data_IF_630375508622
#
_entry.id   IF_630375508622
#
_cell.length_a   1.000
_cell.length_b   1.000
_cell.length_c   1.000
_cell.angle_alpha   90.00
_cell.angle_beta   90.00
_cell.angle_gamma   90.00
#
_symmetry.space_group_name_H-M   'P 1'
#
loop_
_entity.id
_entity.type
_entity.pdbx_description
1 polymer ?
#
# COMPACT_ATOMS: atom_id res chain seq x y z
N UNK A 1 37.98 -38.46 19.14
CA UNK A 1 36.78 -38.69 17.93
C UNK A 1 36.52 -37.69 18.01
N UNK A 2 36.98 -36.56 16.94
CA UNK A 2 36.29 -36.40 15.72
C UNK A 2 34.90 -36.53 15.48
N UNK A 3 34.08 -35.34 15.31
CA UNK A 3 34.29 -34.25 13.91
C UNK A 3 33.49 -32.87 14.21
N UNK A 4 34.16 -32.12 13.03
CA UNK A 4 33.64 -30.96 12.59
C UNK A 4 32.93 -30.44 12.11
N UNK A 5 31.84 -29.45 12.72
CA UNK A 5 31.40 -28.81 11.37
C UNK A 5 30.86 -27.48 11.63
N UNK A 6 31.69 -26.61 11.21
CA UNK A 6 31.36 -25.10 10.35
C UNK A 6 32.60 -24.75 9.26
N UNK A 7 31.57 -24.59 8.25
CA UNK A 7 31.12 -23.36 7.72
C UNK A 7 29.93 -23.08 7.03
N UNK A 8 29.15 -21.94 7.08
CA UNK A 8 29.35 -20.25 6.76
C UNK A 8 28.32 -19.67 6.24
N UNK A 9 28.40 -18.40 6.17
CA UNK A 9 27.16 -17.82 6.24
C UNK A 9 26.35 -17.36 5.01
N UNK A 10 25.02 -17.53 5.13
CA UNK A 10 24.00 -17.99 4.07
C UNK A 10 24.02 -16.12 3.97
N UNK A 11 24.30 -15.77 2.75
CA UNK A 11 24.39 -14.56 2.11
C UNK A 11 23.25 -14.40 1.49
N UNK A 12 22.56 -13.34 1.81
CA UNK A 12 21.71 -12.73 0.46
C UNK A 12 20.97 -13.33 -0.52
N UNK A 13 19.41 -14.37 -0.30
CA UNK A 13 18.65 -13.99 -1.52
C UNK A 13 17.45 -13.35 -1.22
N UNK A 14 17.80 -12.02 -1.66
CA UNK A 14 16.84 -10.61 -2.15
C UNK A 14 16.25 -11.33 -3.45
N UNK A 15 15.24 -12.11 -3.26
CA UNK A 15 14.64 -12.46 -4.67
C UNK A 15 14.37 -10.93 -5.33
N UNK A 16 14.36 -11.17 -6.34
CA UNK A 16 14.37 -9.96 -7.20
C UNK A 16 12.35 -9.66 -7.20
N UNK A 17 12.07 -8.92 -6.41
CA UNK A 17 10.44 -8.64 -6.95
C UNK A 17 9.98 -8.24 -8.03
N UNK A 18 9.20 -9.31 -9.09
CA UNK A 18 9.15 -9.13 -9.92
C UNK A 18 7.47 -9.00 -10.10
N UNK A 19 7.91 -7.31 -9.60
CA UNK A 19 5.82 -7.45 -9.35
C UNK A 19 5.78 -6.00 -10.53
N UNK A 20 6.00 -5.91 -11.91
CA UNK A 20 5.84 -4.74 -12.95
C UNK A 20 6.20 -5.00 -14.19
N UNK A 21 5.69 -6.23 -14.68
CA UNK A 21 5.94 -6.67 -16.14
C UNK A 21 4.59 -7.50 -16.77
N UNK A 22 3.64 -6.89 -16.32
CA UNK A 22 2.09 -7.61 -16.88
C UNK A 22 1.67 -6.07 -17.49
N UNK A 23 2.21 -5.28 -17.63
CA UNK A 23 1.62 -4.11 -18.03
C UNK A 23 2.12 -3.75 -19.55
N UNK A 24 3.23 -4.24 -19.69
CA UNK A 24 3.99 -3.40 -20.85
C UNK A 24 3.66 -4.19 -22.21
N UNK A 25 3.55 -5.29 -21.90
CA UNK A 25 3.24 -6.42 -23.71
C UNK A 25 1.98 -5.99 -23.79
N UNK A 26 0.61 -5.86 -23.11
CA UNK A 26 -0.35 -5.36 -23.69
C UNK A 26 -0.72 -4.20 -24.26
N UNK A 27 0.31 -3.75 -23.55
CA UNK A 27 0.39 -1.86 -24.10
C UNK A 27 1.11 -1.48 -25.63
N UNK A 28 2.11 -2.70 -25.59
CA UNK A 28 3.10 -2.66 -26.67
C UNK A 28 2.23 -3.37 -27.95
N UNK A 29 1.09 -4.63 -27.65
CA UNK A 29 0.35 -5.29 -28.87
C UNK A 29 -0.39 -3.90 -29.28
N UNK A 30 -0.96 -3.03 -28.22
CA UNK A 30 -2.10 -2.08 -28.61
C UNK A 30 -1.30 -0.62 -29.52
N UNK A 31 -0.08 -0.73 -29.17
CA UNK A 31 0.88 0.63 -30.16
C UNK A 31 0.56 -0.52 -31.78
N UNK A 32 1.26 -1.61 -31.42
CA UNK A 32 1.17 -2.28 -32.97
C UNK A 32 -0.22 -1.90 -33.55
N UNK A 33 -1.39 -2.37 -33.19
CA UNK A 33 -2.33 -2.26 -33.45
C UNK A 33 -2.87 -1.15 -34.30
N UNK A 34 -2.32 -0.11 -33.26
CA UNK A 34 -2.92 1.23 -33.31
C UNK A 34 -1.96 1.87 -34.77
N UNK A 35 -0.74 1.23 -35.02
CA UNK A 35 0.04 1.85 -36.01
C UNK A 35 -0.47 0.93 -37.46
N UNK A 36 -1.07 -0.47 -36.91
CA UNK A 36 -1.67 -1.24 -38.19
C UNK A 36 -2.72 -0.44 -39.27
N UNK A 37 -3.82 0.27 -37.81
CA UNK A 37 -4.84 0.64 -38.12
C UNK A 37 -4.67 2.15 -38.74
N UNK A 38 -3.30 3.06 -38.39
CA UNK A 38 -3.47 4.24 -39.06
C UNK A 38 -2.73 3.87 -40.46
N UNK A 39 -1.42 3.14 -40.97
CA UNK A 39 -1.04 2.76 -41.63
C UNK A 39 -2.32 1.80 -42.81
N UNK A 40 -3.03 1.66 -42.97
CA UNK A 40 -4.07 0.68 -43.42
C UNK A 40 -5.32 2.43 -43.80
N UNK A 41 -5.19 2.90 -42.89
CA UNK A 41 -6.45 4.16 -43.22
C UNK A 41 -5.77 5.08 -43.82
N UNK A 42 -4.31 5.56 -43.90
CA UNK A 42 -3.81 6.11 -44.35
C UNK A 42 -3.83 5.81 -45.94
N UNK A 43 -3.81 4.56 -46.53
CA UNK A 43 -3.14 4.03 -47.59
C UNK A 43 -4.67 4.16 -48.90
N UNK A 44 -5.59 4.41 -48.26
CA UNK A 44 -6.60 4.72 -49.06
C UNK A 44 -7.14 6.20 -49.38
N UNK A 45 -6.41 7.52 -48.87
CA UNK A 45 -6.68 8.73 -49.59
C UNK A 45 -7.95 8.75 -48.81
N UNK A 46 -8.64 8.76 -47.62
CA UNK A 46 -9.66 8.37 -47.12
C UNK A 46 -9.80 9.33 -45.84
N UNK A 47 -10.50 10.05 -45.94
CA UNK A 47 -10.89 11.07 -44.54
C UNK A 47 -11.36 10.71 -43.02
N UNK A 48 -11.52 9.58 -43.82
CA UNK A 48 -12.21 8.43 -42.13
C UNK A 48 -10.67 8.03 -41.97
N UNK A 49 -9.33 7.72 -42.53
CA UNK A 49 -8.08 7.66 -42.07
C UNK A 49 -7.24 9.19 -41.41
N UNK A 50 -7.58 9.75 -41.93
CA UNK A 50 -7.05 11.35 -41.36
C UNK A 50 -7.18 11.50 -39.43
N UNK A 51 -8.66 11.42 -39.72
CA UNK A 51 -9.39 11.39 -38.49
C UNK A 51 -8.84 10.62 -37.98
N UNK A 52 -9.00 9.50 -37.78
CA UNK A 52 -8.33 8.17 -36.69
C UNK A 52 -6.59 8.54 -36.40
N UNK A 53 -6.07 8.80 -37.50
CA UNK A 53 -4.67 9.44 -37.19
C UNK A 53 -4.73 10.54 -36.35
N UNK A 54 -5.08 11.75 -36.49
CA UNK A 54 -5.30 12.68 -35.81
C UNK A 54 -5.70 12.30 -34.66
N UNK A 55 -6.79 11.82 -34.17
CA UNK A 55 -7.35 11.58 -32.83
C UNK A 55 -6.38 10.74 -32.11
N UNK A 56 -6.03 9.41 -32.43
CA UNK A 56 -4.74 8.51 -32.07
C UNK A 56 -3.31 9.67 -31.68
N UNK A 57 -2.83 10.42 -32.16
CA UNK A 57 -1.85 11.28 -32.12
C UNK A 57 -2.40 12.06 -30.55
N UNK A 58 -3.29 12.64 -30.87
CA UNK A 58 -4.25 13.15 -29.13
C UNK A 58 -3.96 12.31 -28.45
N UNK A 59 -4.82 11.19 -28.14
CA UNK A 59 -3.89 10.35 -27.36
C UNK A 59 -2.92 9.68 -27.12
N UNK A 60 -1.85 9.74 -28.03
CA UNK A 60 -0.32 9.25 -27.80
C UNK A 60 0.14 11.19 -26.83
N UNK A 61 0.19 12.17 -27.02
CA UNK A 61 0.68 13.42 -26.60
C UNK A 61 -0.18 13.28 -24.88
N UNK A 62 -1.49 12.97 -24.95
CA UNK A 62 -2.32 13.06 -23.71
C UNK A 62 -1.27 11.63 -22.70
N UNK A 63 -1.01 10.83 -23.32
CA UNK A 63 -0.26 9.83 -22.83
C UNK A 63 1.19 10.39 -22.53
N UNK A 64 2.03 10.87 -22.90
CA UNK A 64 3.47 11.20 -23.01
C UNK A 64 2.87 12.40 -21.37
N UNK A 65 1.92 13.42 -21.70
CA UNK A 65 1.78 14.58 -20.91
C UNK A 65 1.89 13.51 -19.53
N UNK A 66 0.89 12.70 -19.26
CA UNK A 66 0.15 12.19 -18.14
C UNK A 66 1.66 11.14 -17.67
N UNK A 67 2.19 10.43 -18.22
CA UNK A 67 3.68 9.86 -17.89
C UNK A 67 4.46 10.73 -17.52
N UNK A 68 4.87 11.79 -18.16
CA UNK A 68 5.40 13.61 -17.80
C UNK A 68 5.04 14.10 -16.25
N UNK A 69 4.05 13.76 -16.49
CA UNK A 69 3.34 15.06 -14.95
C UNK A 69 3.95 13.41 -13.93
N UNK A 70 3.24 12.20 -14.32
CA UNK A 70 3.88 10.92 -12.73
C UNK A 70 5.21 11.07 -12.74
N UNK A 71 5.97 11.01 -13.28
CA UNK A 71 7.55 11.10 -13.62
C UNK A 71 7.89 12.41 -12.93
N UNK A 72 7.31 13.57 -12.80
CA UNK A 72 7.83 14.32 -12.02
C UNK A 72 6.93 14.37 -10.79
N UNK A 73 6.03 14.20 -10.45
CA UNK A 73 5.13 14.07 -9.55
C UNK A 73 5.67 12.91 -8.04
N UNK A 74 5.73 12.28 -8.39
CA UNK A 74 6.83 11.14 -8.08
C UNK A 74 8.25 11.53 -7.48
N UNK A 75 8.75 11.87 -8.54
CA UNK A 75 10.29 12.50 -7.86
C UNK A 75 10.17 13.94 -6.91
N UNK A 76 8.89 14.74 -7.25
CA UNK A 76 8.64 15.75 -5.93
C UNK A 76 8.57 14.57 -4.66
N UNK A 77 7.40 14.09 -4.27
CA UNK A 77 7.35 13.12 -3.59
C UNK A 77 8.04 12.26 -2.84
N UNK A 78 8.99 11.51 -3.56
CA UNK A 78 10.58 10.87 -2.75
C UNK A 78 10.70 11.91 -2.44
N UNK A 79 11.40 13.30 -2.68
CA UNK A 79 12.12 14.55 -1.96
C UNK A 79 11.84 14.70 -0.81
N UNK A 80 10.20 14.86 -0.67
CA UNK A 80 9.64 15.25 0.55
C UNK A 80 9.60 14.51 1.30
N UNK A 81 9.23 13.09 0.73
CA UNK A 81 9.22 11.97 2.06
C UNK A 81 11.10 11.93 2.85
N UNK A 82 11.77 12.08 1.95
CA UNK A 82 13.54 11.86 2.04
C UNK A 82 13.45 12.94 3.40
N UNK A 83 12.99 14.11 2.94
CA UNK A 83 13.53 15.37 3.87
C UNK A 83 12.44 15.13 5.73
N UNK A 84 11.30 14.08 5.33
CA UNK A 84 10.27 14.49 6.81
C UNK A 84 11.08 13.38 7.42
N UNK A 85 11.67 12.20 6.67
CA UNK A 85 12.21 11.09 7.81
C UNK A 85 13.34 11.40 7.78
N UNK A 86 14.21 12.48 7.17
CA UNK A 86 15.41 12.81 8.12
C UNK A 86 15.51 13.60 9.05
N UNK A 87 14.02 14.43 8.97
CA UNK A 87 13.72 15.43 10.34
C UNK A 87 13.36 14.42 11.76
N UNK A 88 12.47 13.57 11.13
CA UNK A 88 11.92 12.43 12.16
C UNK A 88 13.50 11.79 12.89
N UNK A 89 14.16 11.88 11.77
CA UNK A 89 15.35 11.10 12.56
C UNK A 89 16.59 11.66 13.40
N UNK A 90 16.23 13.11 12.92
CA UNK A 90 16.90 14.32 13.69
C UNK A 90 16.31 14.53 14.88
N UNK A 91 14.61 14.43 15.33
CA UNK A 91 13.77 14.86 16.09
C UNK A 91 14.62 13.39 17.61
N UNK A 92 14.75 11.95 16.69
CA UNK A 92 15.18 11.10 17.61
C UNK A 92 16.46 11.10 18.10
N UNK A 93 16.99 11.64 17.08
CA UNK A 93 18.96 11.51 17.49
C UNK A 93 19.10 12.80 18.59
N UNK A 94 18.54 14.07 18.91
CA UNK A 94 17.83 14.78 19.71
C UNK A 94 17.29 14.59 20.90
N UNK A 95 16.27 13.84 20.95
CA UNK A 95 15.77 12.96 22.24
C UNK A 95 17.09 11.94 22.80
N UNK A 96 17.67 11.49 22.24
CA UNK A 96 18.69 10.61 22.54
C UNK A 96 19.80 11.17 22.90
N UNK A 97 20.36 12.35 22.70
CA UNK A 97 21.54 13.13 22.92
C UNK A 97 20.95 14.15 24.46
N UNK A 98 19.99 14.25 24.90
CA UNK A 98 18.68 14.88 25.97
C UNK A 98 19.24 13.67 26.76
N UNK A 99 19.22 12.75 26.64
CA UNK A 99 19.15 11.72 27.78
C UNK A 99 20.70 11.70 28.70
N UNK A 100 22.04 12.30 27.91
CA UNK A 100 23.45 11.90 28.14
C UNK A 100 23.10 13.71 29.79
N UNK A 101 22.97 13.80 29.74
CA UNK A 101 23.38 15.41 30.75
C UNK A 101 21.65 15.61 31.67
N UNK A 102 20.97 15.10 31.95
CA UNK A 102 20.29 15.07 33.04
C UNK A 102 19.57 13.88 33.93
N UNK A 103 19.62 13.80 35.18
CA UNK A 103 19.51 12.89 36.28
C UNK A 103 18.38 12.44 36.14
N UNK A 104 18.47 10.83 36.21
CA UNK A 104 17.13 9.67 35.74
C UNK A 104 15.71 10.89 35.96
N UNK A 105 15.12 10.70 34.82
CA UNK A 105 13.63 11.18 34.51
C UNK A 105 13.30 9.57 34.52
N UNK A 106 12.00 10.02 35.91
CA UNK A 106 10.82 8.46 36.19
C UNK A 106 10.71 8.13 34.92
N UNK A 107 11.17 7.07 34.24
CA UNK A 107 10.04 6.24 32.80
C UNK A 107 8.74 6.35 33.07
N UNK A 108 8.00 7.58 32.39
CA UNK A 108 6.51 7.19 32.23
C UNK A 108 6.68 6.24 31.48
N UNK A 109 5.42 5.16 31.51
CA UNK A 109 5.56 4.03 31.50
C UNK A 109 5.33 4.17 29.68
N UNK A 110 6.65 3.36 28.89
CA UNK A 110 6.23 3.36 27.66
C UNK A 110 5.39 2.74 26.56
N UNK A 111 4.46 3.71 26.56
CA UNK A 111 3.17 2.79 25.52
C UNK A 111 3.36 1.61 24.95
N UNK A 112 2.92 0.40 25.50
CA UNK A 112 3.64 -0.86 25.01
C UNK A 112 3.52 -1.22 23.50
N UNK A 113 5.27 -1.40 22.85
CA UNK A 113 5.60 -1.18 21.55
C UNK A 113 4.17 -1.96 20.79
N UNK A 114 3.49 -1.61 19.89
CA UNK A 114 2.61 -1.70 19.01
C UNK A 114 3.08 -3.33 18.63
N UNK A 115 2.74 -4.28 18.80
CA UNK A 115 2.91 -5.37 17.83
C UNK A 115 2.41 -5.16 16.38
N UNK A 116 3.66 -5.51 15.72
CA UNK A 116 4.10 -5.22 14.07
C UNK A 116 3.14 -6.37 13.96
N UNK A 117 2.73 -7.76 14.44
CA UNK A 117 2.22 -8.43 13.38
C UNK A 117 0.33 -7.78 14.07
N UNK A 118 -0.25 -7.15 14.57
CA UNK A 118 -1.41 -6.63 15.00
C UNK A 118 -1.52 -5.34 13.77
N UNK A 119 -0.58 -4.48 13.57
CA UNK A 119 -0.63 -3.24 12.91
C UNK A 119 -0.60 -3.58 11.73
N UNK A 120 -0.07 -4.85 11.13
CA UNK A 120 -0.34 -5.35 9.52
C UNK A 120 -1.40 -5.98 9.63
N UNK A 121 -2.06 -6.58 10.31
CA UNK A 121 -3.85 -7.11 10.53
C UNK A 121 -4.70 -6.17 10.23
N UNK A 122 -4.49 -5.10 10.95
CA UNK A 122 -5.20 -3.86 11.49
C UNK A 122 -5.45 -2.71 10.04
N UNK A 123 -4.17 -2.31 9.39
CA UNK A 123 -4.11 -1.98 7.81
C UNK A 123 -5.12 -2.83 6.87
N UNK A 124 -4.12 -4.45 6.76
CA UNK A 124 -5.23 -4.95 6.18
C UNK A 124 -6.79 -4.99 6.23
N UNK A 125 -7.41 -4.55 7.84
CA UNK A 125 -8.50 -4.68 7.47
C UNK A 125 -9.41 -3.43 6.99
N UNK A 126 -8.13 -2.05 7.05
CA UNK A 126 -9.00 -1.30 7.08
C UNK A 126 -8.87 -0.63 5.02
N UNK A 127 -7.81 -1.35 4.92
CA UNK A 127 -8.27 -1.43 3.06
C UNK A 127 -8.93 -2.57 2.47
N UNK A 128 -9.38 -3.17 3.41
CA UNK A 128 -10.72 -4.04 2.95
C UNK A 128 -12.18 -3.54 3.22
N UNK A 129 -12.18 -2.45 4.25
CA UNK A 129 -12.89 -1.52 4.70
C UNK A 129 -13.22 -0.33 3.20
N UNK A 130 -11.62 -0.22 2.68
CA UNK A 130 -11.64 1.01 2.06
C UNK A 130 -12.14 0.32 0.70
N UNK A 131 -11.91 -0.89 0.22
CA UNK A 131 -12.16 -1.23 -0.80
C UNK A 131 -13.93 -1.49 -1.19
N UNK A 132 -14.63 -2.00 0.20
CA UNK A 132 -15.84 -1.83 -0.03
C UNK A 132 -16.74 -0.70 0.13
N UNK A 133 -16.31 0.25 0.96
CA UNK A 133 -16.68 1.86 0.63
C UNK A 133 -16.76 2.67 -0.45
N UNK A 134 -15.45 2.02 -1.25
CA UNK A 134 -15.46 2.13 -3.20
C UNK A 134 -16.53 1.64 -3.65
N UNK A 135 -16.97 0.10 -3.49
CA UNK A 135 -18.07 -0.64 -4.00
C UNK A 135 -19.91 0.17 -4.11
N UNK A 136 -19.44 0.59 -2.79
CA UNK A 136 -21.05 1.20 -2.25
C UNK A 136 -20.89 2.85 -2.99
N UNK A 137 -20.11 3.39 -3.09
CA UNK A 137 -19.82 4.03 -4.07
C UNK A 137 -20.28 4.50 -5.32
N UNK A 138 -19.50 2.98 -6.00
CA UNK A 138 -19.99 2.92 -7.17
C UNK A 138 -21.13 2.90 -7.31
N UNK A 139 -21.82 1.47 -6.53
CA UNK A 139 -23.09 1.45 -6.68
C UNK A 139 -24.39 2.55 -6.57
N UNK A 140 -23.89 3.06 -5.71
CA UNK A 140 -24.45 4.65 -5.31
C UNK A 140 -24.50 5.59 -6.59
N UNK A 141 -23.22 5.94 -7.62
CA UNK A 141 -23.17 6.27 -9.15
C UNK A 141 -24.15 5.63 -9.58
N UNK A 142 -24.08 4.59 -9.59
CA UNK A 142 -25.01 3.47 -11.02
C UNK A 142 -26.31 3.84 -10.96
N UNK A 143 -27.03 5.28 -9.75
CA UNK A 143 -28.30 5.41 -10.16
C UNK A 143 -29.30 4.63 -10.21
N UNK A 144 -29.91 4.32 -11.37
CA UNK A 144 -31.29 3.51 -11.51
C UNK A 144 -30.83 2.03 -12.06
N UNK A 145 -29.27 1.68 -12.45
CA UNK A 145 -28.41 0.40 -12.28
C UNK A 145 -28.07 0.06 -11.26
N UNK A 146 -28.51 0.53 -10.07
CA UNK A 146 -28.10 0.42 -8.81
C UNK A 146 -28.51 -1.01 -8.04
N UNK A 147 -27.66 -2.18 -7.61
CA UNK A 147 -27.68 -3.32 -7.21
C UNK A 147 -27.44 -2.92 -5.57
N UNK A 148 -28.82 -2.95 -5.43
CA UNK A 148 -28.79 -3.41 -3.80
C UNK A 148 -28.43 -3.79 -2.76
N UNK A 149 -28.33 -5.50 -3.49
CA UNK A 149 -28.24 -6.59 -2.73
C UNK A 149 -26.29 -6.55 -2.74
N UNK A 150 -25.70 -5.54 -3.36
CA UNK A 150 -24.29 -5.35 -3.50
C UNK A 150 -23.75 -4.64 -1.93
N UNK A 151 -24.37 -3.26 -2.59
CA UNK A 151 -24.74 -2.17 -1.21
C UNK A 151 -24.90 -3.18 0.13
N UNK A 152 -25.53 -3.50 -0.14
CA UNK A 152 -25.77 -4.83 1.47
C UNK A 152 -24.99 -5.64 2.29
N UNK A 153 -24.33 -6.27 0.87
CA UNK A 153 -23.17 -7.40 1.26
C UNK A 153 -21.43 -6.70 1.36
N UNK A 154 -21.85 -5.08 0.85
CA UNK A 154 -20.38 -4.27 1.24
C UNK A 154 -20.46 -3.77 2.45
N UNK A 155 -21.86 -3.27 2.91
CA UNK A 155 -22.33 -2.76 4.43
C UNK A 155 -21.87 -3.87 5.49
N UNK A 156 -22.64 -5.10 5.18
CA UNK A 156 -21.61 -6.04 6.18
C UNK A 156 -20.37 -6.66 6.28
N UNK A 157 -19.86 -6.44 4.73
CA UNK A 157 -18.65 -6.79 5.11
C UNK A 157 -17.36 -5.80 5.77
N UNK A 158 -18.04 -4.62 5.66
CA UNK A 158 -17.48 -3.38 6.20
C UNK A 158 -17.72 -3.25 7.60
N UNK A 159 -18.54 -3.69 8.42
CA UNK A 159 -19.38 -3.87 9.63
C UNK A 159 -18.70 -5.21 10.33
N UNK A 160 -18.06 -6.50 10.16
CA UNK A 160 -17.60 -7.49 10.14
C UNK A 160 -16.07 -7.82 10.39
N UNK A 161 -15.69 -6.40 9.74
CA UNK A 161 -13.86 -6.10 9.49
C UNK A 161 -14.03 -5.15 10.59
N UNK A 162 -14.97 -3.91 10.90
CA UNK A 162 -15.06 -3.27 11.60
C UNK A 162 -15.32 -3.53 13.45
N UNK A 163 -16.01 -4.51 13.54
CA UNK A 163 -15.90 -5.59 14.79
C UNK A 163 -15.02 -6.08 15.30
N UNK A 164 -14.09 -7.39 14.13
CA UNK A 164 -12.93 -7.66 13.77
C UNK A 164 -11.68 -6.75 14.52
N UNK A 165 -11.54 -5.56 14.16
CA UNK A 165 -10.62 -4.39 14.32
C UNK A 165 -10.84 -3.76 15.75
N UNK A 166 -11.84 -3.67 15.77
CA UNK A 166 -11.92 -3.20 17.23
C UNK A 166 -11.85 -4.56 18.24
N UNK A 167 -12.15 -5.34 17.75
CA UNK A 167 -11.56 -6.19 19.16
C UNK A 167 -10.46 -6.75 19.16
N UNK A 168 -9.58 -6.65 18.36
CA UNK A 168 -7.81 -6.76 18.16
C UNK A 168 -7.52 -5.20 18.64
N UNK A 169 -8.00 -4.22 18.98
CA UNK A 169 -7.06 -3.17 19.35
C UNK A 169 -7.74 -3.31 21.21
N UNK A 170 -8.82 -3.91 21.59
CA UNK A 170 -9.68 -4.26 22.77
C UNK A 170 -8.67 -4.72 23.59
N UNK A 171 -8.21 -6.55 22.37
CA UNK A 171 -7.17 -7.22 23.22
C UNK A 171 -5.86 -6.90 23.54
N UNK A 172 -5.74 -5.65 23.32
CA UNK A 172 -4.24 -4.79 23.44
C UNK A 172 -4.17 -3.84 24.23
N UNK A 173 -5.55 -3.62 24.90
CA UNK A 173 -5.46 -2.55 26.34
C UNK A 173 -6.09 -4.03 27.07
N UNK A 174 -6.49 -4.91 26.69
CA UNK A 174 -6.39 -5.76 27.83
C UNK A 174 -5.35 -6.61 28.64
N UNK A 175 -3.91 -6.67 27.40
CA UNK A 175 -2.96 -7.36 27.85
C UNK A 175 -2.02 -6.72 28.89
N UNK A 176 -2.48 -5.79 29.79
CA UNK A 176 -1.78 -4.63 31.09
C UNK A 176 -2.00 -4.92 31.88
N UNK A 177 -3.02 -5.98 32.82
CA UNK A 177 -3.54 -6.45 33.65
C UNK A 177 -3.67 -7.98 33.84
N UNK A 178 -3.38 -8.25 33.37
CA UNK A 178 -3.00 -10.55 34.02
C UNK A 178 -1.95 -11.39 33.85
N UNK A 179 -1.16 -10.82 35.08
CA UNK A 179 -0.10 -11.38 35.63
C UNK A 179 -0.40 -12.77 35.67
N UNK A 180 0.52 -14.02 35.43
CA UNK A 180 -0.14 -14.99 36.15
C UNK A 180 -0.24 -14.96 37.50
N UNK A 181 -1.56 -15.56 38.07
CA UNK A 181 -1.92 -15.71 39.01
C UNK A 181 -1.04 -16.71 39.88
N UNK A 182 0.42 -16.12 40.82
CA UNK A 182 1.08 -16.70 41.96
C UNK A 182 0.40 -17.48 42.73
N UNK A 183 -0.24 -18.08 43.06
CA UNK A 183 -0.82 -18.52 44.50
C UNK A 183 0.16 -19.19 45.62
N UNK A 184 0.01 -19.71 45.87
CA UNK A 184 0.85 -20.71 47.22
C UNK A 184 -0.70 -21.51 47.75
N UNK A 185 -0.88 -23.16 46.93
CA UNK A 185 -1.55 -23.47 47.94
C UNK A 185 -1.56 -23.85 48.96
N UNK A 186 -2.09 -23.22 50.08
CA UNK A 186 -1.88 -23.81 51.39
C UNK A 186 -2.50 -24.75 51.78
N UNK A 187 -2.44 -26.60 51.75
CA UNK A 187 -2.78 -27.58 52.23
C UNK A 187 -2.78 -27.51 53.29
#
# INVERSE_FOLDING_TARGET
MSQSLTPGPDGARRGPRAGLRVGSLGFVAMIVILIVAIIFAANQNDVIGWLVVAVAAGWLVFAVVVYLQMRRGVQAAGRKVDTAMQNARADVAALRGRDADAAAPAVAPQAPAADPMRDTKLDHSFKIAQVQVRVVREQLAAGEGMDREMVDRALETIDITASNARDMIKESRAGGAEGPVSGTVIG
#
